data_IF_685085843630
#
_entry.id   IF_685085843630
#
_cell.length_a   1.000
_cell.length_b   1.000
_cell.length_c   1.000
_cell.angle_alpha   90.00
_cell.angle_beta   90.00
_cell.angle_gamma   90.00
#
_symmetry.space_group_name_H-M   'P 1'
#
loop_
_entity.id
_entity.type
_entity.pdbx_description
1 polymer ?
#
# COMPACT_ATOMS: atom_id res chain seq x y z
N UNK A 1 37.19 -28.35 28.79
CA UNK A 1 37.05 -26.61 28.05
C UNK A 1 35.06 -26.36 27.48
N UNK A 2 34.59 -26.62 28.39
CA UNK A 2 33.41 -26.00 28.15
C UNK A 2 32.36 -25.42 27.70
N UNK A 3 32.01 -25.68 26.07
CA UNK A 3 31.91 -24.69 25.55
C UNK A 3 29.97 -24.50 26.13
N UNK A 4 29.88 -23.30 26.17
CA UNK A 4 28.43 -22.84 27.15
C UNK A 4 27.79 -22.45 25.57
N UNK A 5 27.02 -23.11 25.05
CA UNK A 5 26.30 -22.94 24.16
C UNK A 5 25.16 -21.63 24.95
N UNK A 6 25.60 -20.61 24.26
CA UNK A 6 24.32 -19.35 24.66
C UNK A 6 23.16 -19.74 23.69
N UNK A 7 22.12 -20.33 24.22
CA UNK A 7 20.52 -20.37 23.54
C UNK A 7 20.03 -18.70 23.89
N UNK A 8 19.65 -18.19 22.58
CA UNK A 8 19.14 -16.98 22.17
C UNK A 8 17.96 -17.28 22.51
N UNK A 9 17.09 -17.30 23.20
CA UNK A 9 15.95 -17.30 23.52
C UNK A 9 14.87 -16.58 22.27
N UNK A 10 13.53 -16.39 22.21
CA UNK A 10 13.20 -15.81 21.32
C UNK A 10 12.79 -14.48 21.84
N UNK A 11 13.50 -13.33 21.44
CA UNK A 11 13.12 -11.91 21.83
C UNK A 11 11.66 -11.89 21.92
N UNK A 12 10.93 -11.75 23.03
CA UNK A 12 9.05 -11.25 23.16
C UNK A 12 9.49 -9.56 22.46
N UNK A 13 8.61 -9.61 21.13
CA UNK A 13 8.15 -8.52 20.66
C UNK A 13 7.73 -7.72 21.83
N UNK A 14 7.95 -6.39 21.48
CA UNK A 14 7.83 -4.97 22.60
C UNK A 14 6.24 -5.33 22.69
N UNK A 15 5.52 -4.43 22.92
CA UNK A 15 3.71 -3.56 23.22
C UNK A 15 4.29 -2.51 22.54
N UNK A 16 3.77 -1.90 21.50
CA UNK A 16 3.58 -1.07 20.49
C UNK A 16 3.60 -0.20 21.73
N UNK A 17 4.32 1.17 21.13
CA UNK A 17 3.78 2.30 21.68
C UNK A 17 2.31 3.12 21.37
N UNK A 18 1.78 3.64 22.48
CA UNK A 18 0.62 4.08 22.56
C UNK A 18 0.57 4.76 21.71
N UNK A 19 1.69 6.24 21.55
CA UNK A 19 1.43 7.26 20.70
C UNK A 19 1.75 7.21 19.20
N UNK A 20 2.19 5.64 18.76
CA UNK A 20 2.53 5.44 17.66
C UNK A 20 0.77 4.49 17.18
N UNK A 21 0.32 4.42 17.99
CA UNK A 21 -1.04 3.27 17.88
C UNK A 21 -1.90 5.04 17.49
N UNK A 22 -2.18 5.86 18.29
CA UNK A 22 -2.79 6.99 18.01
C UNK A 22 -2.44 7.65 16.99
N UNK A 23 -1.34 7.53 16.60
CA UNK A 23 -1.17 8.56 15.37
C UNK A 23 -1.69 7.86 13.81
N UNK A 24 -1.38 6.59 14.01
CA UNK A 24 -2.04 5.64 12.93
C UNK A 24 -3.25 5.70 13.12
N UNK A 25 -4.08 5.81 14.19
CA UNK A 25 -5.86 6.04 14.14
C UNK A 25 -6.25 7.10 14.11
N UNK A 26 -5.58 8.41 14.12
CA UNK A 26 -6.08 9.18 14.13
C UNK A 26 -5.94 9.73 12.30
N UNK A 27 -5.28 9.22 11.73
CA UNK A 27 -5.83 9.18 10.07
C UNK A 27 -7.40 8.62 9.53
N UNK A 28 -7.92 7.74 10.60
CA UNK A 28 -9.20 7.82 10.49
C UNK A 28 -10.21 8.90 10.31
N UNK A 29 -11.49 9.12 9.60
CA UNK A 29 -12.50 9.86 9.16
C UNK A 29 -12.84 10.58 8.00
N UNK A 30 -13.22 11.55 7.77
CA UNK A 30 -14.02 11.76 6.31
C UNK A 30 -12.91 13.09 5.83
N UNK A 31 -12.40 13.43 4.99
CA UNK A 31 -11.38 13.75 4.18
C UNK A 31 -11.51 14.49 2.95
N UNK A 32 -11.71 15.92 2.26
CA UNK A 32 -11.24 16.35 1.04
C UNK A 32 -9.92 16.20 0.85
N UNK A 33 -9.35 15.32 0.01
CA UNK A 33 -7.68 14.79 -0.33
C UNK A 33 -7.10 15.62 -1.70
N UNK A 34 -6.34 16.55 -1.32
CA UNK A 34 -5.37 16.94 -2.63
C UNK A 34 -4.34 16.23 -3.26
N UNK A 35 -3.79 16.18 -4.06
CA UNK A 35 -2.60 14.89 -4.97
C UNK A 35 -2.50 16.06 -5.80
N UNK A 36 -0.64 16.39 -5.18
CA UNK A 36 -0.12 16.63 -6.22
C UNK A 36 1.63 16.42 -6.63
N UNK A 37 2.46 15.85 -7.23
CA UNK A 37 3.04 15.23 -7.58
C UNK A 37 3.82 16.10 -9.01
N UNK A 38 5.12 16.52 -8.44
CA UNK A 38 5.95 17.25 -8.98
C UNK A 38 7.59 17.30 -9.12
N UNK A 39 7.67 16.91 -10.50
CA UNK A 39 9.56 16.04 -10.97
C UNK A 39 9.94 17.42 -10.54
N UNK A 40 11.40 16.85 -9.77
CA UNK A 40 12.21 18.06 -9.28
C UNK A 40 13.32 17.89 -10.07
N UNK A 41 14.27 16.83 -9.55
CA UNK A 41 15.51 16.86 -9.71
C UNK A 41 15.52 15.30 -11.15
N UNK A 42 16.39 16.34 -12.53
CA UNK A 42 16.78 15.72 -13.56
C UNK A 42 17.69 14.95 -13.46
N UNK A 43 17.41 13.44 -13.44
CA UNK A 43 18.92 12.66 -13.56
C UNK A 43 19.36 12.08 -14.61
N UNK A 44 18.72 12.33 -15.80
CA UNK A 44 18.77 11.55 -16.99
C UNK A 44 19.38 12.68 -17.76
N UNK A 45 20.32 12.84 -18.48
CA UNK A 45 20.94 14.15 -19.51
C UNK A 45 20.15 13.97 -20.47
N UNK A 46 19.71 15.32 -20.65
CA UNK A 46 18.74 15.81 -21.54
C UNK A 46 17.38 15.17 -21.16
N UNK A 47 17.02 14.69 -20.20
CA UNK A 47 15.45 14.71 -19.51
C UNK A 47 15.22 15.44 -19.69
N UNK A 48 13.58 16.09 -20.27
CA UNK A 48 12.75 17.07 -20.33
C UNK A 48 11.74 16.82 -19.14
N UNK A 49 11.35 18.02 -18.45
CA UNK A 49 10.56 17.55 -17.06
C UNK A 49 9.21 17.20 -17.71
N UNK A 50 8.13 16.57 -17.30
CA UNK A 50 6.60 16.62 -17.29
C UNK A 50 6.22 17.32 -17.09
N UNK A 51 4.61 17.71 -17.07
CA UNK A 51 3.82 18.10 -16.64
C UNK A 51 3.53 18.16 -14.95
N UNK A 52 3.27 19.12 -14.10
CA UNK A 52 2.81 18.99 -12.75
C UNK A 52 1.37 17.96 -12.94
N UNK A 53 1.44 16.82 -12.00
CA UNK A 53 0.14 16.01 -11.88
C UNK A 53 -0.72 16.72 -10.83
N UNK A 54 -1.50 16.94 -10.90
CA UNK A 54 -3.11 17.01 -10.16
C UNK A 54 -4.54 16.38 -9.96
N UNK A 55 -4.56 16.16 -8.65
CA UNK A 55 -6.01 15.01 -8.40
C UNK A 55 -6.78 15.57 -7.26
N UNK A 56 -8.07 15.04 -7.18
CA UNK A 56 -8.40 15.51 -6.01
C UNK A 56 -9.68 14.54 -5.48
N UNK A 57 -10.03 14.33 -4.59
CA UNK A 57 -11.00 13.26 -4.45
C UNK A 57 -12.05 13.65 -2.85
N UNK A 58 -13.12 13.09 -2.48
CA UNK A 58 -13.55 12.78 -0.98
C UNK A 58 -13.59 11.35 -0.71
N UNK A 59 -12.85 11.01 0.69
CA UNK A 59 -12.20 9.72 0.52
C UNK A 59 -13.17 9.83 2.55
N UNK A 60 -13.42 9.08 2.63
CA UNK A 60 -13.79 8.04 3.93
C UNK A 60 -12.32 7.31 4.34
N UNK A 61 -11.85 7.48 5.35
CA UNK A 61 -10.78 6.52 5.82
C UNK A 61 -11.37 5.32 7.32
N UNK A 62 -11.88 4.41 7.10
CA UNK A 62 -12.57 3.31 8.29
C UNK A 62 -11.16 2.55 8.58
N UNK A 63 -11.61 2.18 9.71
CA UNK A 63 -10.69 1.36 10.76
C UNK A 63 -11.82 -0.08 10.57
N UNK A 64 -10.69 -0.81 10.01
CA UNK A 64 -11.18 -2.42 9.82
C UNK A 64 -10.40 -3.28 10.64
N UNK A 65 -10.01 -3.43 11.12
CA UNK A 65 -8.52 -3.78 12.37
C UNK A 65 -8.21 -3.00 13.24
N UNK A 66 -8.33 -2.99 14.48
CA UNK A 66 -7.25 -2.58 15.56
C UNK A 66 -7.42 -3.62 16.89
N UNK A 67 -6.20 -4.10 16.52
CA UNK A 67 -5.22 -4.95 17.60
C UNK A 67 -4.15 -4.39 17.73
N UNK A 68 -3.08 -4.70 19.06
CA UNK A 68 -2.30 -3.72 19.69
C UNK A 68 -1.05 -3.89 18.67
N UNK A 69 -1.29 -5.15 17.91
CA UNK A 69 0.15 -5.11 16.81
C UNK A 69 -0.16 -5.08 15.35
N UNK A 70 -1.53 -5.00 14.84
CA UNK A 70 -1.97 -4.22 13.71
C UNK A 70 -3.10 -3.33 13.43
N UNK A 71 -3.15 -2.96 12.16
CA UNK A 71 -3.83 -1.51 12.35
C UNK A 71 -4.46 -1.75 11.35
N UNK A 72 -5.64 -1.68 10.26
CA UNK A 72 -6.20 -1.67 9.38
C UNK A 72 -6.99 -0.72 9.02
N UNK A 73 -6.30 0.20 7.54
CA UNK A 73 -7.56 1.37 7.48
C UNK A 73 -7.86 1.11 6.17
N UNK A 74 -9.21 1.07 5.48
CA UNK A 74 -9.52 1.33 4.21
C UNK A 74 -9.77 2.69 3.89
N UNK A 75 -9.60 2.68 2.64
CA UNK A 75 -9.97 4.23 2.05
C UNK A 75 -11.12 3.94 1.00
N UNK A 76 -11.80 4.85 1.28
CA UNK A 76 -13.25 4.52 0.00
C UNK A 76 -14.10 5.79 0.05
N UNK A 77 -13.89 6.38 -1.54
CA UNK A 77 -13.74 7.54 -2.25
C UNK A 77 -15.34 7.80 -2.45
N UNK A 78 -15.90 9.02 -2.17
CA UNK A 78 -16.97 9.33 -2.71
C UNK A 78 -17.21 10.64 -3.38
N UNK A 79 -18.02 10.41 -4.84
CA UNK A 79 -18.22 11.59 -5.47
C UNK A 79 -19.48 12.20 -4.57
N UNK A 80 -19.63 13.35 -4.14
CA UNK A 80 -20.41 13.95 -3.32
C UNK A 80 -21.83 14.25 -4.26
N UNK A 81 -21.51 14.71 -5.52
CA UNK A 81 -22.65 14.99 -6.70
C UNK A 81 -23.66 13.97 -7.09
N UNK A 82 -22.67 12.95 -7.13
CA UNK A 82 -23.53 11.96 -7.94
C UNK A 82 -23.69 10.74 -6.59
N UNK A 83 -23.44 10.51 -5.56
CA UNK A 83 -23.16 9.92 -4.37
C UNK A 83 -22.35 8.35 -4.91
N UNK A 84 -21.98 8.32 -5.85
CA UNK A 84 -20.98 7.07 -6.37
C UNK A 84 -19.73 6.76 -5.77
N UNK A 85 -19.69 5.43 -4.97
CA UNK A 85 -18.47 5.17 -4.15
C UNK A 85 -17.46 4.17 -4.85
N UNK A 86 -16.54 4.49 -4.52
CA UNK A 86 -14.72 3.55 -5.42
C UNK A 86 -14.49 3.24 -4.01
N UNK A 87 -14.19 1.84 -3.66
CA UNK A 87 -13.03 1.33 -2.90
C UNK A 87 -12.03 1.41 -3.31
N UNK A 88 -11.10 2.54 -2.79
CA UNK A 88 -9.97 2.92 -3.42
C UNK A 88 -8.78 2.54 -2.81
N UNK A 89 -8.26 2.44 -1.86
CA UNK A 89 -6.74 2.13 -1.47
C UNK A 89 -6.89 1.67 0.18
N UNK A 90 -5.79 0.54 0.41
CA UNK A 90 -5.98 -0.17 2.11
C UNK A 90 -4.23 0.25 2.50
N UNK A 91 -4.34 0.34 3.37
CA UNK A 91 -3.10 0.51 4.79
C UNK A 91 -3.35 -0.54 5.52
N UNK A 92 -2.32 -1.81 5.71
CA UNK A 92 -1.71 -2.33 6.87
C UNK A 92 -0.61 -1.77 7.45
N UNK A 93 -0.83 -1.68 8.89
CA UNK A 93 -0.10 -1.21 9.94
C UNK A 93 0.51 -2.26 11.16
N UNK A 94 1.89 -3.26 10.56
CA UNK A 94 1.92 -4.19 11.13
C UNK A 94 3.54 -3.89 12.40
N UNK A 95 3.36 -4.18 13.86
CA UNK A 95 4.08 -3.53 14.41
C UNK A 95 5.71 -4.80 14.18
N UNK A 96 6.74 -4.53 14.67
CA UNK A 96 7.52 -5.35 14.35
C UNK A 96 7.22 -6.73 13.01
N UNK A 97 7.23 -6.41 12.41
CA UNK A 97 6.58 -7.25 10.99
C UNK A 97 7.51 -7.98 10.40
N UNK A 98 8.27 -9.46 11.22
CA UNK A 98 8.91 -10.10 11.09
C UNK A 98 9.12 -10.34 9.08
N UNK A 99 8.35 -10.14 8.41
CA UNK A 99 8.26 -10.24 6.62
C UNK A 99 8.12 -8.94 6.02
N UNK A 100 7.93 -8.73 5.10
CA UNK A 100 6.56 -8.23 3.58
C UNK A 100 6.90 -8.27 2.62
N UNK A 101 5.85 -7.88 1.88
CA UNK A 101 6.23 -8.20 0.24
C UNK A 101 6.80 -7.09 -0.51
N UNK A 102 7.73 -7.02 -1.26
CA UNK A 102 8.34 -6.44 -2.13
C UNK A 102 8.39 -6.55 -3.58
N UNK A 103 7.83 -4.87 -4.25
CA UNK A 103 7.65 -5.39 -5.87
C UNK A 103 9.30 -5.75 -6.25
N UNK A 104 9.28 -6.46 -7.18
CA UNK A 104 10.31 -7.01 -8.08
C UNK A 104 10.55 -6.61 -9.14
N UNK A 105 9.60 -6.37 -9.93
CA UNK A 105 9.02 -5.59 -11.55
C UNK A 105 8.55 -6.68 -12.05
N UNK A 106 7.55 -6.50 -12.68
CA UNK A 106 7.03 -7.54 -14.20
C UNK A 106 5.82 -7.95 -13.38
N UNK A 107 5.30 -6.58 -12.91
CA UNK A 107 3.77 -7.59 -11.57
C UNK A 107 4.24 -8.63 -10.91
N UNK A 108 5.55 -8.96 -10.45
CA UNK A 108 5.73 -9.63 -9.73
C UNK A 108 5.96 -9.13 -8.12
N UNK A 109 5.40 -9.88 -6.55
CA UNK A 109 5.70 -9.46 -5.34
C UNK A 109 6.57 -10.32 -4.57
N UNK A 110 7.80 -10.11 -4.13
CA UNK A 110 8.34 -11.14 -3.42
C UNK A 110 8.42 -11.30 -1.73
N UNK A 111 8.00 -12.11 -1.09
CA UNK A 111 7.99 -11.97 0.34
C UNK A 111 9.04 -12.50 0.91
N UNK A 112 10.10 -11.42 1.34
CA UNK A 112 11.28 -11.45 2.13
C UNK A 112 10.73 -11.20 3.67
N UNK A 113 12.14 -12.13 4.30
CA UNK A 113 12.23 -12.20 5.70
C UNK A 113 12.77 -9.78 6.20
N UNK A 114 12.31 -9.87 7.13
CA UNK A 114 13.02 -8.14 7.49
C UNK A 114 13.93 -8.60 8.66
N UNK A 115 15.01 -7.83 8.71
CA UNK A 115 16.17 -8.33 9.62
C UNK A 115 15.35 -7.33 11.00
N UNK A 116 15.48 -8.50 12.51
CA UNK A 116 15.05 -7.82 13.29
C UNK A 116 15.09 -6.80 13.98
N UNK A 117 16.97 -6.32 13.34
CA UNK A 117 16.64 -5.00 14.51
C UNK A 117 16.42 -3.73 13.22
N UNK A 118 15.80 -4.12 12.03
CA UNK A 118 14.68 -3.08 11.34
C UNK A 118 13.69 -2.22 11.77
N UNK A 119 13.04 -3.50 12.15
CA UNK A 119 11.76 -4.10 12.69
C UNK A 119 11.74 -3.54 14.23
N UNK A 120 12.49 -4.10 15.07
CA UNK A 120 12.43 -3.40 16.73
C UNK A 120 12.06 -1.73 16.71
N UNK A 121 10.86 -1.66 17.47
CA UNK A 121 9.99 -0.78 17.78
C UNK A 121 9.78 0.41 16.23
N UNK A 122 9.38 -0.53 15.05
CA UNK A 122 9.14 -0.16 13.82
C UNK A 122 7.80 -0.65 13.47
N UNK A 123 6.85 0.08 12.60
CA UNK A 123 6.06 -0.15 12.13
C UNK A 123 6.03 -0.44 10.68
N UNK A 124 5.77 -1.50 9.42
CA UNK A 124 5.71 -1.56 8.25
C UNK A 124 4.20 -1.46 7.38
N UNK A 125 3.83 -0.46 7.23
CA UNK A 125 2.95 -0.05 6.48
C UNK A 125 2.96 -1.00 5.18
N UNK A 126 2.19 -1.89 5.02
CA UNK A 126 1.87 -2.27 3.66
C UNK A 126 1.03 -1.59 2.65
N UNK A 127 0.49 -0.98 1.95
CA UNK A 127 -0.63 -0.41 0.80
C UNK A 127 -0.89 -1.72 -0.55
N UNK A 128 -2.25 -1.65 -0.52
CA UNK A 128 -2.86 -2.16 -1.44
C UNK A 128 -3.70 -1.28 -2.53
N UNK A 129 -4.05 -1.73 -3.51
CA UNK A 129 -4.99 -1.17 -4.65
C UNK A 129 -6.41 -1.40 -4.40
N UNK A 130 -7.11 -0.40 -4.96
CA UNK A 130 -8.39 -1.24 -5.12
C UNK A 130 -9.17 -2.59 -4.85
N UNK A 131 -8.29 -3.67 -5.65
CA UNK A 131 -9.02 -4.64 -5.82
C UNK A 131 -8.14 -5.71 -4.75
N UNK A 132 -7.55 -4.59 -3.76
CA UNK A 132 -6.59 -5.59 -2.67
C UNK A 132 -5.16 -6.02 -3.19
N UNK A 133 -4.85 -6.15 -4.26
CA UNK A 133 -3.93 -6.26 -5.00
C UNK A 133 -2.08 -5.59 -4.62
N UNK A 134 -1.37 -6.46 -4.34
CA UNK A 134 0.03 -5.67 -3.31
C UNK A 134 0.57 -4.45 -4.01
N UNK A 135 0.53 -3.37 -3.61
CA UNK A 135 0.97 -2.46 -4.02
C UNK A 135 2.56 -2.22 -3.15
N UNK A 136 2.93 -2.04 -2.02
CA UNK A 136 4.34 -1.84 -1.57
C UNK A 136 4.32 -1.48 -0.34
N UNK A 137 5.58 -2.13 0.40
CA UNK A 137 4.92 -2.09 1.83
C UNK A 137 7.01 -1.20 1.99
N UNK A 138 6.73 -0.37 3.25
CA UNK A 138 7.57 -0.08 3.69
C UNK A 138 7.82 0.04 5.54
N UNK A 139 8.99 -0.05 6.36
CA UNK A 139 9.47 -0.07 7.49
C UNK A 139 10.21 0.84 8.37
N UNK A 140 9.18 1.82 9.51
CA UNK A 140 9.60 2.71 9.49
C UNK A 140 9.36 3.26 10.85
N UNK A 141 9.87 3.89 11.69
CA UNK A 141 9.35 4.34 12.87
C UNK A 141 8.78 5.71 13.25
N UNK A 142 7.83 6.12 14.15
CA UNK A 142 7.18 7.25 14.27
C UNK A 142 8.08 7.79 15.47
N UNK A 143 7.77 9.35 15.04
CA UNK A 143 9.13 10.64 16.02
C UNK A 143 7.27 11.21 16.35
N UNK A 144 7.73 11.88 17.82
CA UNK A 144 6.74 12.50 17.90
C UNK A 144 7.43 13.67 18.77
N UNK A 145 7.76 15.14 18.18
CA UNK A 145 7.95 16.10 18.59
C UNK A 145 7.40 17.20 18.63
N UNK A 146 7.35 17.82 19.45
CA UNK A 146 6.89 19.47 19.42
C UNK A 146 5.51 19.50 18.93
N UNK A 147 4.48 17.80 19.21
CA UNK A 147 2.75 18.17 19.42
C UNK A 147 2.67 17.33 17.76
N UNK A 148 4.04 16.84 16.82
CA UNK A 148 3.55 16.42 15.42
C UNK A 148 4.72 15.11 16.13
N UNK A 149 3.60 14.10 15.07
CA UNK A 149 3.54 12.41 14.74
C UNK A 149 4.18 12.63 13.15
N UNK A 150 5.37 11.88 13.16
CA UNK A 150 5.79 11.39 11.68
C UNK A 150 6.70 9.95 11.83
N UNK A 151 5.84 9.30 10.74
CA UNK A 151 6.78 8.51 10.60
C UNK A 151 7.23 8.09 9.30
N UNK A 152 8.43 7.89 8.96
CA UNK A 152 8.99 7.65 7.73
C UNK A 152 9.59 6.42 6.74
N UNK A 153 9.31 5.44 6.22
CA UNK A 153 9.55 4.47 5.72
C UNK A 153 11.06 4.30 5.21
N UNK A 154 11.44 3.63 4.98
CA UNK A 154 12.59 2.93 4.82
C UNK A 154 12.65 2.97 3.03
N UNK A 155 13.96 2.64 1.97
CA UNK A 155 13.18 3.28 0.86
C UNK A 155 12.67 1.45 0.11
N UNK A 156 11.57 2.12 -0.69
CA UNK A 156 10.98 0.68 -0.84
C UNK A 156 10.77 0.86 -2.61
N UNK A 157 10.29 -0.22 -3.25
CA UNK A 157 9.92 -0.25 -4.72
C UNK A 157 8.14 -0.88 -4.72
N UNK A 158 8.02 0.04 -5.44
CA UNK A 158 6.74 -0.13 -6.45
C UNK A 158 6.43 0.18 -7.37
N UNK A 159 5.21 -0.28 -8.30
CA UNK A 159 4.36 -0.13 -9.67
C UNK A 159 4.84 0.79 -9.86
N UNK A 160 4.23 1.31 -11.64
CA UNK A 160 4.25 2.68 -11.44
C UNK A 160 2.48 2.87 -11.65
N UNK A 161 2.14 4.26 -10.75
CA UNK A 161 0.63 4.27 -11.01
C UNK A 161 0.24 4.38 -11.82
N UNK A 162 -1.61 3.47 -11.84
CA UNK A 162 -1.85 3.40 -13.18
C UNK A 162 -2.24 4.41 -14.28
N UNK A 163 -2.28 5.45 -14.04
CA UNK A 163 -2.44 6.74 -14.92
C UNK A 163 -0.75 6.87 -15.79
N UNK A 164 0.29 6.49 -15.52
CA UNK A 164 1.21 6.63 -16.27
C UNK A 164 1.49 5.46 -17.43
N UNK A 165 0.91 4.24 -17.06
CA UNK A 165 1.19 3.29 -18.29
C UNK A 165 0.58 3.56 -19.70
N UNK A 166 -0.26 4.76 -19.55
CA UNK A 166 -0.79 5.25 -20.69
C UNK A 166 0.15 6.66 -21.17
N UNK A 167 0.46 6.99 -20.29
CA UNK A 167 1.06 8.43 -20.88
C UNK A 167 2.78 8.41 -20.57
N UNK A 168 3.23 7.29 -20.09
CA UNK A 168 4.62 7.32 -19.85
C UNK A 168 5.66 5.76 -20.44
N UNK A 169 6.82 5.54 -21.30
CA UNK A 169 7.12 4.66 -21.16
C UNK A 169 8.73 4.77 -20.59
N UNK A 170 9.16 5.74 -20.71
CA UNK A 170 10.37 5.75 -20.05
C UNK A 170 11.20 5.23 -18.80
N UNK A 171 10.29 5.00 -18.03
CA UNK A 171 10.76 4.21 -17.14
C UNK A 171 9.46 2.68 -16.43
N UNK A 172 9.89 1.85 -15.73
CA UNK A 172 8.82 0.90 -15.09
C UNK A 172 9.11 0.48 -13.68
N UNK A 173 9.61 1.36 -12.92
CA UNK A 173 9.60 1.07 -11.11
C UNK A 173 9.86 2.82 -10.53
N UNK A 174 9.30 2.83 -9.47
CA UNK A 174 9.45 3.44 -8.42
C UNK A 174 10.18 3.71 -7.45
N UNK A 175 11.31 3.95 -6.94
CA UNK A 175 12.51 3.57 -5.84
C UNK A 175 11.56 4.99 -4.48
N UNK A 176 10.77 4.79 -3.31
CA UNK A 176 10.54 5.64 -2.67
C UNK A 176 10.30 5.44 -1.30
N UNK A 177 10.85 6.80 -0.43
CA UNK A 177 10.21 6.85 0.79
C UNK A 177 9.25 7.77 1.10
N UNK A 178 8.60 7.25 1.57
CA UNK A 178 6.96 7.56 2.36
C UNK A 178 7.01 8.18 3.22
N UNK A 179 6.22 9.35 3.78
CA UNK A 179 6.36 10.07 4.86
C UNK A 179 4.89 10.58 5.32
N UNK A 180 4.17 9.93 6.83
CA UNK A 180 3.29 10.45 6.96
C UNK A 180 3.09 11.15 8.21
N UNK A 181 2.48 12.49 7.94
CA UNK A 181 2.54 13.54 9.42
C UNK A 181 0.96 13.50 9.75
N UNK A 182 0.94 13.72 10.89
CA UNK A 182 -0.91 13.95 11.49
C UNK A 182 -0.45 15.19 11.79
N UNK A 183 -1.36 15.88 11.55
CA UNK A 183 -1.75 17.38 11.72
C UNK A 183 -2.69 17.98 12.49
N UNK A 184 -3.09 18.77 13.08
CA UNK A 184 -4.38 19.41 13.33
C UNK A 184 -5.69 19.11 12.91
N UNK A 185 -5.78 19.47 11.49
CA UNK A 185 -6.87 19.37 10.28
C UNK A 185 -6.77 18.27 9.62
N UNK A 186 -6.23 17.47 10.05
CA UNK A 186 -6.09 16.04 9.27
C UNK A 186 -4.68 15.36 9.40
N UNK A 187 -4.21 15.02 8.02
CA UNK A 187 -2.64 14.34 7.65
C UNK A 187 -2.20 14.54 6.58
N UNK A 188 -0.97 14.41 6.47
CA UNK A 188 -0.41 14.72 4.81
C UNK A 188 0.61 13.07 4.36
N UNK A 189 0.62 12.60 3.24
CA UNK A 189 1.33 11.61 2.64
C UNK A 189 2.67 12.24 2.04
N UNK A 190 3.70 12.35 2.44
CA UNK A 190 4.75 13.19 1.52
C UNK A 190 5.25 11.95 1.01
N UNK A 191 6.04 11.87 -0.65
CA UNK A 191 6.19 11.00 -1.22
C UNK A 191 7.78 11.22 -1.77
N UNK A 192 8.95 11.00 -1.43
CA UNK A 192 10.06 10.84 -2.30
C UNK A 192 10.23 9.95 -3.32
N UNK A 193 10.27 9.94 -5.04
CA UNK A 193 9.55 9.46 -5.75
C UNK A 193 11.49 9.66 -6.51
N UNK A 194 12.28 8.34 -6.99
CA UNK A 194 12.75 8.46 -7.99
C UNK A 194 11.89 7.54 -9.09
N UNK A 195 12.15 8.26 -10.33
CA UNK A 195 11.60 7.26 -11.43
C UNK A 195 13.06 6.55 -12.32
N UNK A 196 12.49 5.22 -12.08
CA UNK A 196 13.65 4.31 -12.21
C UNK A 196 13.13 3.28 -13.91
N UNK A 197 14.22 3.42 -15.02
CA UNK A 197 14.16 2.73 -15.66
C UNK A 197 14.94 0.98 -15.24
N UNK A 198 14.39 -0.03 -14.97
CA UNK A 198 15.10 -1.48 -14.79
C UNK A 198 14.77 -1.91 -16.20
N UNK A 199 16.30 -2.59 -16.76
CA UNK A 199 16.46 -2.92 -17.56
C UNK A 199 16.91 -4.53 -17.63
N UNK A 200 16.71 -5.42 -18.18
CA UNK A 200 16.57 -6.87 -18.18
C UNK A 200 17.79 -7.52 -18.17
N UNK A 201 18.85 -6.49 -18.58
CA UNK A 201 20.30 -6.89 -18.11
C UNK A 201 21.02 -6.78 -16.81
N UNK A 202 19.65 -6.46 -15.87
CA UNK A 202 19.73 -5.68 -14.00
C UNK A 202 20.60 -4.54 -14.14
N UNK A 203 20.28 -3.81 -14.80
CA UNK A 203 21.09 -2.56 -14.97
C UNK A 203 19.73 -1.42 -14.71
N UNK A 204 20.09 -0.19 -14.49
CA UNK A 204 19.06 0.58 -13.74
C UNK A 204 19.95 2.18 -14.61
N UNK A 205 18.64 2.87 -14.60
CA UNK A 205 18.66 4.50 -15.34
C UNK A 205 17.74 5.02 -14.41
N UNK A 206 18.38 6.40 -13.62
CA UNK A 206 17.50 6.98 -12.96
C UNK A 206 16.93 8.19 -13.62
N UNK A 207 15.35 8.09 -14.04
CA UNK A 207 15.28 9.35 -14.80
C UNK A 207 15.18 10.63 -14.26
N UNK A 208 14.13 10.65 -12.98
CA UNK A 208 13.78 12.11 -12.16
C UNK A 208 13.07 12.11 -10.61
N UNK A 209 14.11 12.54 -9.81
CA UNK A 209 13.47 12.47 -8.87
C UNK A 209 11.94 13.19 -8.77
N UNK A 210 10.47 12.79 -7.94
CA UNK A 210 9.41 13.56 -7.95
C UNK A 210 9.04 13.83 -6.69
N UNK A 211 8.44 14.92 -6.39
CA UNK A 211 8.05 15.11 -4.71
C UNK A 211 6.44 14.60 -5.28
N UNK A 212 5.67 14.28 -4.24
CA UNK A 212 4.62 13.69 -4.24
C UNK A 212 4.20 14.39 -2.77
N UNK A 213 3.16 15.11 -2.71
CA UNK A 213 1.82 15.14 -1.61
C UNK A 213 0.78 15.06 -1.76
N UNK A 214 0.48 14.27 -0.61
CA UNK A 214 -1.52 14.16 -0.79
C UNK A 214 -1.38 14.98 0.66
N UNK A 215 -2.23 15.94 0.71
CA UNK A 215 -3.31 16.30 1.84
C UNK A 215 -4.22 16.20 1.97
N UNK A 216 -4.39 15.28 3.25
CA UNK A 216 -5.84 15.29 3.66
C UNK A 216 -6.06 15.82 4.53
N UNK A 217 -7.11 16.84 4.43
CA UNK A 217 -7.77 18.15 5.19
C UNK A 217 -9.49 17.06 5.47
N UNK A 218 -9.56 16.77 7.21
CA UNK A 218 -10.80 17.22 7.87
C UNK A 218 -11.83 18.18 7.28
N UNK A 219 -13.07 17.47 6.86
CA UNK A 219 -14.22 18.41 6.23
C UNK A 219 -15.73 17.50 7.25
N UNK A 220 -16.35 18.54 7.65
CA UNK A 220 -17.80 18.51 8.32
C UNK A 220 -18.84 18.60 7.03
N UNK A 221 -18.88 19.51 6.06
CA UNK A 221 -19.71 19.53 5.12
C UNK A 221 -20.00 18.21 3.78
N UNK A 222 -19.10 17.49 3.79
CA UNK A 222 -19.18 16.10 2.71
C UNK A 222 -19.87 15.35 3.14
N UNK A 223 -20.94 14.45 2.94
CA UNK A 223 -22.07 13.54 3.25
C UNK A 223 -21.15 11.74 2.41
N UNK A 224 -20.31 11.45 3.56
CA UNK A 224 -19.53 10.23 4.14
C UNK A 224 -20.56 9.03 3.95
N UNK A 225 -21.87 8.90 3.99
CA UNK A 225 -23.03 8.15 4.35
C UNK A 225 -22.78 7.03 3.21
N UNK A 226 -22.74 7.23 1.78
CA UNK A 226 -22.42 6.15 0.82
C UNK A 226 -21.54 5.83 0.90
N UNK A 227 -20.16 5.85 1.28
CA UNK A 227 -19.04 5.13 1.85
C UNK A 227 -18.91 4.20 2.90
N UNK A 228 -19.89 4.68 4.08
CA UNK A 228 -20.14 3.65 5.03
C UNK A 228 -21.75 2.77 4.70
N UNK A 229 -21.94 3.33 3.78
CA UNK A 229 -22.74 2.19 3.72
C UNK A 229 -22.36 1.24 2.86
N UNK A 230 -21.50 1.63 1.30
CA UNK A 230 -21.37 0.48 0.72
C UNK A 230 -20.15 -0.10 1.75
N UNK A 231 -19.25 0.28 2.23
CA UNK A 231 -18.67 -0.67 3.10
C UNK A 231 -19.55 -1.89 4.24
N UNK A 232 -20.05 -1.30 4.72
CA UNK A 232 -21.19 -2.13 5.75
C UNK A 232 -21.78 -3.13 4.74
N UNK A 233 -21.93 -3.21 3.87
CA UNK A 233 -22.78 -3.86 2.45
C UNK A 233 -21.75 -5.00 2.26
N UNK A 234 -20.65 -4.36 1.81
CA UNK A 234 -19.37 -5.47 1.58
C UNK A 234 -18.07 -5.68 2.33
N UNK A 235 -18.00 -5.08 3.23
CA UNK A 235 -16.97 -5.38 4.06
C UNK A 235 -16.58 -6.95 4.30
N UNK A 236 -17.53 -8.28 4.62
CA UNK A 236 -17.30 -8.96 4.44
C UNK A 236 -17.06 -10.02 3.43
N UNK A 237 -17.60 -9.40 2.03
CA UNK A 237 -16.84 -10.19 1.20
C UNK A 237 -15.47 -9.68 0.61
N UNK A 238 -15.12 -8.48 1.19
CA UNK A 238 -13.66 -7.30 1.23
C UNK A 238 -12.96 -8.60 1.95
N UNK A 239 -13.50 -9.30 3.04
CA UNK A 239 -12.45 -9.94 4.17
C UNK A 239 -12.13 -11.46 3.48
N UNK A 240 -13.06 -11.63 2.97
CA UNK A 240 -12.87 -12.99 1.64
C UNK A 240 -11.58 -12.51 0.52
N UNK A 241 -11.90 -11.56 -0.40
CA UNK A 241 -10.37 -11.27 -0.86
C UNK A 241 -9.35 -11.37 -0.71
N UNK A 242 -9.29 -10.50 0.77
CA UNK A 242 -8.29 -10.02 1.46
C UNK A 242 -7.30 -11.49 2.25
N UNK A 243 -8.40 -12.57 2.11
CA UNK A 243 -7.84 -14.01 2.94
C UNK A 243 -7.36 -14.53 1.84
N UNK A 244 -7.09 -14.96 0.30
CA UNK A 244 -6.98 -14.83 -0.48
C UNK A 244 -5.12 -14.02 -1.06
N UNK A 245 -5.70 -13.00 -0.65
CA UNK A 245 -3.94 -11.83 -1.38
C UNK A 245 -3.07 -12.48 -0.01
N UNK A 246 -3.89 -12.81 1.01
CA UNK A 246 -3.00 -12.82 2.27
C UNK A 246 -2.34 -14.31 2.03
N UNK A 247 -3.19 -15.75 1.69
CA UNK A 247 -2.78 -16.56 1.55
C UNK A 247 -1.28 -16.51 0.32
N UNK A 248 -1.18 -15.43 0.17
CA UNK A 248 0.16 -15.85 -1.20
C UNK A 248 1.34 -14.83 -0.65
N UNK A 249 1.26 -14.08 -0.07
CA UNK A 249 1.32 -12.50 0.46
C UNK A 249 2.44 -12.79 2.02
N UNK A 250 1.51 -13.86 2.89
CA UNK A 250 2.10 -14.02 4.57
C UNK A 250 3.37 -15.12 4.17
N UNK A 251 3.66 -16.11 3.01
CA UNK A 251 4.21 -17.27 2.41
C UNK A 251 5.31 -17.06 1.10
N UNK A 252 6.50 -16.91 1.73
CA UNK A 252 7.13 -17.04 0.39
C UNK A 252 6.67 -18.16 -0.71
N UNK A 253 7.38 -18.09 -1.95
CA UNK A 253 7.57 -17.27 -2.53
C UNK A 253 6.84 -15.75 -2.61
N UNK A 254 5.92 -15.54 -2.51
CA UNK A 254 5.05 -14.23 -2.79
C UNK A 254 4.12 -14.39 -4.15
N UNK A 255 4.02 -13.51 -4.94
CA UNK A 255 2.83 -13.35 -6.14
C UNK A 255 3.37 -13.00 -7.54
N UNK A 256 2.96 -13.25 -8.49
CA UNK A 256 3.20 -13.09 -9.87
C UNK A 256 1.40 -12.67 -10.36
N UNK A 257 1.23 -11.48 -11.07
CA UNK A 257 -0.24 -10.85 -11.38
C UNK A 257 0.21 -11.10 -13.00
N UNK A 258 -0.85 -11.70 -13.73
CA UNK A 258 -1.14 -12.39 -14.97
C UNK A 258 -1.89 -11.16 -15.91
N UNK A 259 -2.28 -10.46 -15.24
CA UNK A 259 -2.87 -9.40 -15.52
C UNK A 259 -2.53 -8.84 -16.79
N UNK A 260 -3.28 -7.94 -17.63
CA UNK A 260 -2.52 -6.72 -18.36
C UNK A 260 -2.16 -5.37 -17.43
N UNK A 261 -1.05 -5.16 -17.32
CA UNK A 261 -0.30 -3.70 -16.53
C UNK A 261 -1.41 -3.38 -16.00
N UNK A 262 -2.82 -2.71 -16.69
CA UNK A 262 -3.64 -1.78 -15.73
C UNK A 262 -4.46 -3.11 -15.01
N UNK A 263 -4.23 -3.84 -14.93
CA UNK A 263 -4.91 -4.87 -13.80
C UNK A 263 -6.24 -5.35 -14.03
N UNK A 264 -7.11 -4.30 -14.83
CA UNK A 264 -8.41 -4.31 -15.04
C UNK A 264 -9.20 -5.85 -15.03
N UNK A 265 -8.77 -7.00 -15.77
CA UNK A 265 -9.44 -7.86 -15.52
C UNK A 265 -9.73 -8.83 -14.06
N UNK A 266 -8.59 -8.51 -13.16
CA UNK A 266 -9.35 -8.76 -12.04
C UNK A 266 -10.10 -7.76 -11.13
N UNK A 267 -9.97 -6.40 -11.20
CA UNK A 267 -10.91 -5.48 -10.68
C UNK A 267 -12.28 -5.77 -11.15
N UNK A 268 -12.24 -5.65 -11.98
CA UNK A 268 -13.76 -5.97 -12.84
C UNK A 268 -14.43 -6.87 -11.93
N UNK A 269 -14.12 -8.38 -12.10
CA UNK A 269 -14.17 -9.60 -11.51
C UNK A 269 -14.33 -8.96 -10.13
N UNK A 270 -14.04 -8.94 -9.18
CA UNK A 270 -13.84 -8.36 -8.11
C UNK A 270 -14.85 -6.91 -7.48
N UNK A 271 -15.18 -6.71 -8.27
CA UNK A 271 -16.32 -5.09 -8.24
C UNK A 271 -17.05 -6.20 -8.55
N UNK A 272 -17.17 -6.59 -9.79
CA UNK A 272 -18.79 -6.88 -9.89
C UNK A 272 -19.20 -7.93 -9.14
N UNK A 273 -18.50 -8.44 -8.57
CA UNK A 273 -18.92 -9.49 -7.71
C UNK A 273 -19.35 -8.63 -6.45
N UNK A 274 -18.68 -7.73 -5.63
CA UNK A 274 -18.69 -7.02 -4.53
C UNK A 274 -20.30 -5.92 -4.91
N UNK A 275 -20.82 -5.65 -6.06
CA UNK A 275 -22.10 -5.48 -6.55
C UNK A 275 -22.92 -5.56 -6.54
N UNK A 276 -22.47 -7.24 -6.72
CA UNK A 276 -23.67 -8.60 -6.13
C UNK A 276 -23.64 -8.71 -5.09
N UNK A 277 -23.03 -8.29 -4.08
CA UNK A 277 -23.27 -8.32 -2.52
C UNK A 277 -23.99 -7.53 -2.08
N UNK A 278 -23.49 -6.07 -2.88
CA UNK A 278 -24.53 -4.84 -2.75
C UNK A 278 -26.00 -4.77 -3.11
N UNK A 279 -26.18 -5.72 -3.72
CA UNK A 279 -27.47 -5.90 -4.39
C UNK A 279 -28.26 -7.23 -3.65
N UNK A 280 -27.27 -7.89 -2.69
CA UNK A 280 -27.96 -8.95 -1.68
C UNK A 280 -28.30 -10.05 -2.44
N UNK A 281 -26.83 -10.21 -3.96
CA UNK A 281 -26.97 -11.43 -4.70
C UNK A 281 -25.75 -11.98 -3.23
N UNK A 282 -25.81 -13.55 -3.25
CA UNK A 282 -25.10 -14.31 -2.79
C UNK A 282 -23.63 -14.29 -4.25
N UNK A 283 -22.46 -14.27 -3.55
CA UNK A 283 -21.57 -14.49 -3.94
C UNK A 283 -20.83 -16.36 -3.53
N UNK A 284 -20.41 -17.08 -4.45
CA UNK A 284 -19.98 -18.35 -3.89
C UNK A 284 -18.32 -18.13 -3.70
N UNK A 285 -17.45 -18.59 -2.48
CA UNK A 285 -16.21 -18.43 -2.30
C UNK A 285 -15.42 -19.29 -3.65
N UNK A 286 -15.97 -20.28 -4.63
CA UNK A 286 -15.37 -20.93 -5.91
C UNK A 286 -15.73 -19.56 -6.78
N UNK A 287 -16.11 -18.30 -6.67
CA UNK A 287 -16.38 -17.39 -8.04
C UNK A 287 -15.21 -16.49 -7.37
N UNK A 288 -14.71 -16.22 -6.11
CA UNK A 288 -13.57 -15.70 -6.01
C UNK A 288 -12.32 -16.50 -5.98
N UNK A 289 -12.35 -17.70 -5.89
CA UNK A 289 -11.34 -18.80 -5.80
C UNK A 289 -10.74 -18.54 -7.35
N UNK A 290 -12.03 -18.46 -8.44
CA UNK A 290 -11.42 -18.54 -10.23
C UNK A 290 -11.09 -17.34 -10.16
N UNK A 291 -11.81 -15.98 -9.61
CA UNK A 291 -11.15 -14.87 -10.31
C UNK A 291 -9.68 -14.78 -10.18
N UNK A 292 -9.52 -15.47 -8.74
CA UNK A 292 -7.39 -15.53 -8.39
C UNK A 292 -7.08 -16.15 -9.18
N UNK A 293 -7.43 -17.39 -9.79
CA UNK A 293 -6.77 -18.61 -10.41
C UNK A 293 -6.59 -18.21 -11.53
N UNK A 294 -7.31 -17.42 -12.30
CA UNK A 294 -7.38 -16.72 -13.32
C UNK A 294 -5.93 -15.93 -13.89
N UNK A 295 -5.83 -15.22 -12.84
CA UNK A 295 -5.43 -13.65 -12.98
C UNK A 295 -4.19 -14.07 -12.34
N UNK A 296 -3.88 -14.55 -10.88
CA UNK A 296 -2.52 -14.16 -9.76
C UNK A 296 -2.16 -15.84 -9.98
N UNK A 297 -0.75 -15.86 -9.79
CA UNK A 297 -0.07 -17.31 -9.55
C UNK A 297 0.97 -16.75 -8.81
N UNK A 298 1.23 -17.40 -7.58
CA UNK A 298 2.66 -17.72 -6.77
C UNK A 298 3.93 -17.02 -7.88
N UNK A 299 4.86 -16.58 -7.05
CA UNK A 299 5.85 -15.76 -7.72
C UNK A 299 6.95 -16.97 -7.90
N UNK A 300 7.80 -17.30 -9.43
CA UNK A 300 8.96 -18.41 -9.38
C UNK A 300 9.42 -18.39 -8.22
N UNK A 301 9.90 -19.36 -7.79
CA UNK A 301 11.22 -19.48 -6.57
C UNK A 301 12.66 -18.73 -7.28
N UNK A 302 12.87 -17.83 -7.39
CA UNK A 302 13.79 -17.13 -7.65
C UNK A 302 15.12 -17.23 -6.55
N UNK A 303 15.81 -18.28 -7.01
CA UNK A 303 17.30 -18.17 -6.64
C UNK A 303 18.25 -16.99 -6.03
N UNK A 304 18.26 -16.97 -4.66
CA UNK A 304 18.67 -16.00 -4.32
C UNK A 304 19.49 -15.25 -5.66
N UNK A 305 18.73 -13.85 -6.09
CA UNK A 305 19.76 -12.89 -6.38
C UNK A 305 20.78 -12.43 -5.35
N UNK A 306 22.15 -12.80 -5.87
CA UNK A 306 23.20 -12.36 -4.77
C UNK A 306 22.90 -10.91 -4.71
N UNK A 307 23.43 -10.34 -3.51
CA UNK A 307 23.96 -9.31 -3.43
C UNK A 307 23.68 -7.73 -4.15
N UNK A 308 22.78 -6.91 -3.97
CA UNK A 308 23.69 -5.36 -4.06
C UNK A 308 22.00 -4.22 -4.02
#
# INVERSE_FOLDING_TARGET
MLLALCACGPAFAGDPPDADRKAILAMQGGYEVDFAFDETTLLKPGYERAAAERAAGDEAVIVVEDTPAKIVLQHVLVDPKSGHVTKHWRQDWTFEAAKRFEFDGGRTWAVRGIPADLTRGAWTQCVFEVDDAPRYCGTGKWTHERGVSTWTSDTTWRPLPRREYTRRSDYNALEVINRHTIVAGGWTHEQLNTKVLRKADGSREDIVREFGFNDYRKVEDTDFKPAYAYWDATKDYWAKVRARWSALLDVSPGLHLKTKIDGMQLIMALFTQADDVQQDKAVADADIDKAFADWVEPAAVTGAAANR
#
